data_IF_130473475778
#
_entry.id   IF_130473475778
#
_cell.length_a   1.000
_cell.length_b   1.000
_cell.length_c   1.000
_cell.angle_alpha   90.00
_cell.angle_beta   90.00
_cell.angle_gamma   90.00
#
_symmetry.space_group_name_H-M   'P 1'
#
loop_
_entity.id
_entity.type
_entity.pdbx_description
1 polymer ?
#
# COMPACT_ATOMS: atom_id res chain seq x y z
N UNK A 1 -3.76 10.97 8.44
CA UNK A 1 -3.17 10.77 7.48
C UNK A 1 -3.64 12.58 6.20
N UNK A 2 -2.41 13.19 5.98
CA UNK A 2 -2.51 13.93 5.54
C UNK A 2 -3.55 14.23 4.26
N UNK A 3 -4.67 14.36 4.22
CA UNK A 3 -5.46 14.61 3.17
C UNK A 3 -5.29 15.08 1.81
N UNK A 4 -4.34 16.57 1.80
CA UNK A 4 -3.97 17.19 0.92
C UNK A 4 -3.64 16.72 -0.62
N UNK A 5 -2.97 15.60 -0.34
CA UNK A 5 -2.38 14.89 -1.76
C UNK A 5 -3.34 14.07 -2.36
N UNK A 6 -4.43 14.16 -1.71
CA UNK A 6 -5.79 13.28 -2.38
C UNK A 6 -6.31 14.21 -3.19
N UNK A 7 -6.14 14.38 -4.54
CA UNK A 7 -7.00 14.95 -5.88
C UNK A 7 -8.71 14.26 -5.77
N UNK A 8 -9.38 13.11 -5.31
CA UNK A 8 -10.24 12.75 -5.09
C UNK A 8 -10.43 13.01 -3.83
N UNK A 9 -10.42 13.78 -3.48
CA UNK A 9 -10.60 14.05 -1.89
C UNK A 9 -12.33 14.78 -1.75
N UNK A 10 -12.54 15.25 -2.93
CA UNK A 10 -13.94 15.82 -3.58
C UNK A 10 -14.74 14.59 -4.70
N UNK A 11 -15.56 15.06 -5.35
CA UNK A 11 -16.42 13.92 -5.85
C UNK A 11 -15.60 14.68 -7.37
N UNK A 12 -15.70 13.61 -8.22
CA UNK A 12 -14.75 13.73 -10.08
C UNK A 12 -16.28 14.54 -10.64
N UNK A 13 -15.76 15.37 -11.28
CA UNK A 13 -16.75 16.25 -12.03
C UNK A 13 -16.73 15.28 -13.77
N UNK A 14 -17.64 14.81 -13.59
CA UNK A 14 -18.43 13.70 -14.61
C UNK A 14 -18.21 14.55 -16.17
N UNK A 15 -18.68 15.37 -15.97
CA UNK A 15 -19.08 16.64 -16.99
C UNK A 15 -17.76 17.37 -17.01
N UNK A 16 -16.62 17.74 -16.76
CA UNK A 16 -15.44 18.49 -16.71
C UNK A 16 -14.71 17.39 -17.24
N UNK A 17 -14.43 15.68 -17.01
CA UNK A 17 -14.11 14.49 -17.54
C UNK A 17 -13.92 14.35 -18.87
N UNK A 18 -15.88 14.44 -19.03
CA UNK A 18 -16.12 13.99 -20.37
C UNK A 18 -15.99 15.42 -21.65
N UNK A 19 -15.85 16.25 -21.21
CA UNK A 19 -15.18 17.70 -22.03
C UNK A 19 -13.78 17.22 -22.90
N UNK A 20 -13.39 16.40 -21.66
CA UNK A 20 -11.63 16.30 -21.91
C UNK A 20 -11.42 14.63 -22.51
N UNK A 21 -12.46 13.61 -22.51
CA UNK A 21 -12.42 12.45 -23.18
C UNK A 21 -13.54 11.81 -23.52
N UNK A 22 -13.39 12.11 -25.28
CA UNK A 22 -14.73 12.24 -26.01
C UNK A 22 -15.31 10.22 -25.63
N UNK A 23 -14.55 9.15 -25.52
CA UNK A 23 -14.37 7.72 -25.12
C UNK A 23 -15.87 7.91 -24.02
N UNK A 24 -15.14 8.59 -23.08
CA UNK A 24 -15.67 8.67 -21.71
C UNK A 24 -17.02 9.13 -21.81
N UNK A 25 -17.23 10.63 -22.69
CA UNK A 25 -18.78 11.06 -22.96
C UNK A 25 -19.46 10.10 -23.51
N UNK A 26 -19.74 9.02 -24.28
CA UNK A 26 -20.44 8.62 -24.97
C UNK A 26 -21.03 7.45 -23.71
N UNK A 27 -20.32 7.12 -22.48
CA UNK A 27 -21.27 6.86 -21.31
C UNK A 27 -21.82 7.87 -20.36
N UNK A 28 -21.98 8.86 -20.41
CA UNK A 28 -22.70 9.72 -19.23
C UNK A 28 -24.18 10.25 -19.68
N UNK A 29 -25.13 9.67 -18.82
CA UNK A 29 -26.27 10.18 -19.55
C UNK A 29 -26.64 11.73 -19.29
N UNK A 30 -27.80 11.89 -20.11
CA UNK A 30 -28.12 13.66 -20.13
C UNK A 30 -28.42 14.10 -19.31
N UNK A 31 -28.37 13.77 -17.76
CA UNK A 31 -28.75 13.81 -16.24
C UNK A 31 -27.12 14.17 -15.75
N UNK A 32 -25.85 14.22 -16.55
CA UNK A 32 -24.45 13.93 -16.26
C UNK A 32 -24.32 13.08 -15.26
N UNK A 33 -24.97 12.02 -15.36
CA UNK A 33 -24.73 10.67 -13.95
C UNK A 33 -24.33 9.54 -15.22
N UNK A 34 -23.28 9.32 -14.22
CA UNK A 34 -22.93 7.64 -15.04
C UNK A 34 -23.68 6.36 -14.31
N UNK A 35 -23.87 5.24 -15.16
CA UNK A 35 -24.37 3.96 -14.41
C UNK A 35 -22.64 3.25 -14.54
N UNK A 36 -22.64 2.90 -12.99
CA UNK A 36 -22.32 2.35 -12.17
C UNK A 36 -22.59 0.77 -12.57
N UNK A 37 -23.43 0.15 -12.64
CA UNK A 37 -23.50 -0.99 -12.84
C UNK A 37 -23.38 -1.38 -14.37
N UNK A 38 -22.71 -1.11 -15.31
CA UNK A 38 -22.44 -1.29 -16.91
C UNK A 38 -21.10 -0.94 -16.59
N UNK A 39 -20.15 -2.04 -16.90
CA UNK A 39 -19.01 -2.68 -16.71
C UNK A 39 -18.11 -1.55 -17.74
N UNK A 40 -18.63 -1.30 -18.62
CA UNK A 40 -17.88 -0.56 -20.34
C UNK A 40 -17.89 1.08 -18.97
N UNK A 41 -19.12 1.03 -18.77
CA UNK A 41 -18.60 2.59 -18.18
C UNK A 41 -17.70 2.96 -17.17
N UNK A 42 -17.68 1.95 -16.56
CA UNK A 42 -16.76 1.89 -15.37
C UNK A 42 -15.31 1.89 -15.61
N UNK A 43 -14.92 0.84 -16.66
CA UNK A 43 -14.00 0.52 -17.27
C UNK A 43 -13.32 1.76 -18.16
N UNK A 44 -14.37 2.38 -19.03
CA UNK A 44 -13.92 3.80 -19.43
C UNK A 44 -13.92 5.14 -18.61
N UNK A 45 -14.75 5.19 -17.42
CA UNK A 45 -13.93 6.01 -16.50
C UNK A 45 -12.91 5.38 -16.10
N UNK A 46 -11.90 4.57 -15.34
CA UNK A 46 -10.97 4.28 -15.00
C UNK A 46 -9.77 4.10 -16.04
N UNK A 47 -10.30 4.29 -16.98
CA UNK A 47 -9.01 4.62 -18.43
C UNK A 47 -8.85 6.17 -18.11
N UNK A 48 -10.28 6.67 -18.25
CA UNK A 48 -10.24 8.37 -18.66
C UNK A 48 -9.74 9.16 -17.15
N UNK A 49 -9.45 8.51 -15.93
CA UNK A 49 -9.15 9.35 -14.81
C UNK A 49 -7.96 9.36 -14.65
N UNK A 50 -7.42 7.84 -15.33
CA UNK A 50 -5.85 7.73 -15.48
C UNK A 50 -5.09 8.45 -16.49
N UNK A 51 -5.36 8.66 -16.98
CA UNK A 51 -4.74 8.97 -18.62
C UNK A 51 -5.28 10.52 -18.05
N UNK A 52 -5.90 11.03 -17.92
CA UNK A 52 -5.95 13.00 -17.44
C UNK A 52 -5.09 13.14 -16.14
N UNK A 53 -5.36 12.20 -14.72
CA UNK A 53 -4.73 12.60 -13.84
C UNK A 53 -3.28 12.23 -13.30
N UNK A 54 -2.48 10.87 -14.27
CA UNK A 54 -1.50 10.35 -13.71
C UNK A 54 -0.99 10.18 -15.04
N UNK A 55 -1.74 10.96 -16.69
CA UNK A 55 -0.91 10.26 -18.06
C UNK A 55 -0.58 8.61 -18.29
N UNK A 56 -1.62 7.85 -17.79
CA UNK A 56 -1.63 6.42 -17.44
C UNK A 56 -2.77 6.15 -18.63
N UNK A 57 -1.91 4.83 -19.61
CA UNK A 57 -3.23 4.06 -20.68
C UNK A 57 -2.74 2.84 -19.87
N UNK A 58 -4.11 2.28 -19.98
CA UNK A 58 -4.58 1.25 -19.19
C UNK A 58 -5.73 0.23 -20.21
N UNK A 59 -5.10 -0.70 -20.34
CA UNK A 59 -5.99 -2.07 -21.14
C UNK A 59 -6.39 -3.03 -20.09
N UNK A 60 -7.82 -3.12 -20.02
CA UNK A 60 -8.58 -4.47 -19.24
C UNK A 60 -9.74 -5.50 -20.23
N UNK A 61 -9.09 -6.40 -19.57
CA UNK A 61 -9.89 -7.80 -20.21
C UNK A 61 -11.65 -7.36 -19.71
N UNK A 62 -12.43 -7.75 -20.21
CA UNK A 62 -14.16 -7.84 -20.26
C UNK A 62 -14.49 -8.80 -18.57
N UNK A 63 -13.56 -9.65 -18.15
CA UNK A 63 -13.63 -10.64 -17.25
C UNK A 63 -12.72 -10.63 -16.39
N UNK A 64 -12.16 -9.48 -16.13
CA UNK A 64 -11.35 -9.34 -15.05
C UNK A 64 -12.07 -8.08 -14.00
N UNK A 65 -11.22 -7.89 -12.45
CA UNK A 65 -11.46 -6.25 -11.77
C UNK A 65 -11.00 -5.44 -12.85
N UNK A 66 -12.05 -4.53 -12.94
CA UNK A 66 -11.84 -2.95 -12.93
C UNK A 66 -11.51 -2.33 -11.83
N UNK A 67 -10.61 -1.46 -11.59
CA UNK A 67 -10.03 -1.23 -10.63
C UNK A 67 -10.72 0.41 -9.86
N UNK A 68 -10.99 0.90 -8.94
CA UNK A 68 -11.63 2.12 -8.93
C UNK A 68 -10.61 2.69 -8.68
N UNK A 69 -10.42 4.07 -9.16
CA UNK A 69 -8.99 4.73 -9.30
C UNK A 69 -9.22 5.22 -7.84
N UNK A 70 -9.99 5.87 -7.30
CA UNK A 70 -9.82 7.10 -6.36
C UNK A 70 -9.79 5.99 -4.72
N UNK A 71 -9.91 5.03 -5.04
CA UNK A 71 -10.00 4.11 -3.91
C UNK A 71 -8.33 2.98 -3.71
N UNK A 72 -7.94 3.77 -5.07
CA UNK A 72 -6.61 2.74 -5.05
C UNK A 72 -5.50 3.86 -4.84
N UNK A 73 -5.44 4.95 -5.30
CA UNK A 73 -4.83 6.03 -4.84
C UNK A 73 -5.01 6.33 -3.34
N UNK A 74 -6.08 6.58 -2.88
CA UNK A 74 -5.89 6.32 -1.40
C UNK A 74 -5.27 5.51 -0.73
N UNK A 75 -4.55 4.18 -1.03
CA UNK A 75 -3.96 2.83 -0.52
C UNK A 75 -2.30 3.56 -0.58
N UNK A 76 -1.92 3.96 -1.92
CA UNK A 76 -0.61 4.45 -2.10
C UNK A 76 -0.15 5.38 -1.45
N UNK A 77 -1.14 6.56 -1.22
CA UNK A 77 -1.01 7.74 -0.46
C UNK A 77 -0.53 7.59 1.14
N UNK A 78 -1.36 6.28 1.53
CA UNK A 78 -1.54 6.04 2.80
C UNK A 78 -0.08 5.27 2.74
N UNK A 79 1.00 4.37 2.02
CA UNK A 79 1.90 3.82 1.94
C UNK A 79 2.93 5.10 2.23
N UNK A 80 2.85 5.94 1.28
CA UNK A 80 3.54 6.79 0.84
C UNK A 80 3.88 7.91 2.32
N UNK A 81 2.89 8.26 3.11
CA UNK A 81 2.56 8.81 4.51
C UNK A 81 3.19 7.48 5.45
N UNK A 82 3.45 6.44 5.59
CA UNK A 82 4.11 5.76 6.27
C UNK A 82 5.68 5.86 5.81
N UNK A 83 5.83 5.49 4.84
CA UNK A 83 7.22 5.52 4.30
C UNK A 83 7.87 7.06 4.53
N UNK A 84 7.66 8.23 4.35
CA UNK A 84 7.60 9.66 4.59
C UNK A 84 7.76 9.86 6.18
N UNK A 85 7.13 9.07 7.31
CA UNK A 85 7.73 9.30 8.84
C UNK A 85 7.92 7.93 8.90
N UNK A 86 8.85 7.30 8.48
CA UNK A 86 9.60 6.35 8.66
C UNK A 86 10.94 6.19 7.97
N UNK A 87 10.82 7.18 7.77
CA UNK A 87 12.62 8.10 7.38
C UNK A 87 13.30 7.63 8.42
N UNK A 88 14.56 6.86 7.75
CA UNK A 88 15.82 6.80 8.47
C UNK A 88 16.58 7.78 9.24
N UNK A 89 16.49 8.74 8.64
CA UNK A 89 17.02 10.35 9.15
C UNK A 89 15.92 10.65 9.92
N UNK A 90 15.03 10.32 10.54
CA UNK A 90 14.09 10.64 11.79
C UNK A 90 13.46 11.83 11.35
N UNK A 91 13.25 12.39 9.95
CA UNK A 91 12.67 13.54 9.48
C UNK A 91 10.73 12.73 8.94
N UNK A 92 10.19 13.80 9.21
CA UNK A 92 9.06 12.91 8.47
C UNK A 92 8.55 14.48 7.06
N UNK A 93 8.80 13.33 6.46
CA UNK A 93 9.06 14.34 5.12
C UNK A 93 9.38 13.31 4.16
N UNK A 94 9.26 13.54 2.81
CA UNK A 94 9.35 13.19 1.48
C UNK A 94 11.12 13.15 1.45
N UNK A 95 11.81 12.08 1.47
CA UNK A 95 13.21 12.07 0.34
C UNK A 95 13.21 11.28 -0.88
N UNK A 96 13.40 12.34 -2.03
CA UNK A 96 13.47 11.53 -3.20
C UNK A 96 14.33 10.76 -3.69
N UNK A 97 15.49 10.74 -2.64
CA UNK A 97 16.59 10.12 -3.18
C UNK A 97 16.53 8.63 -2.24
N UNK A 98 15.39 8.17 -1.61
CA UNK A 98 14.90 6.59 -1.40
C UNK A 98 14.65 5.66 -1.88
N UNK A 99 15.16 4.82 -2.38
CA UNK A 99 15.17 3.91 -3.56
C UNK A 99 14.08 3.20 -2.30
N UNK A 100 13.19 2.55 -2.88
CA UNK A 100 11.86 2.05 -2.18
C UNK A 100 11.42 0.74 -3.32
N UNK A 101 11.78 -0.70 -2.64
CA UNK A 101 11.31 -1.85 -3.98
C UNK A 101 9.92 -2.58 -2.96
N UNK A 102 8.50 -2.04 -3.83
CA UNK A 102 7.49 -2.48 -2.90
C UNK A 102 6.91 -3.75 -3.87
N UNK A 103 5.94 -4.37 -3.08
CA UNK A 103 5.67 -6.06 -2.96
C UNK A 103 4.38 -5.83 -3.50
N UNK A 104 3.89 -6.29 -4.97
CA UNK A 104 2.00 -5.98 -4.86
C UNK A 104 1.77 -7.49 -5.20
N UNK A 105 1.01 -8.09 -4.09
CA UNK A 105 0.67 -9.37 -4.01
C UNK A 105 -0.93 -9.67 -4.92
N UNK A 106 -1.06 -10.04 -6.20
CA UNK A 106 -2.14 -10.18 -7.13
C UNK A 106 -2.59 -8.63 -7.67
N UNK A 107 -1.37 -8.43 -8.04
CA UNK A 107 -1.44 -7.16 -9.38
C UNK A 107 -2.81 -6.92 -9.94
N UNK A 108 -3.28 -8.41 -10.43
CA UNK A 108 -4.32 -8.17 -11.34
C UNK A 108 -3.80 -7.25 -12.59
N UNK A 109 -5.11 -7.85 -13.37
CA UNK A 109 -4.76 -7.70 -15.03
C UNK A 109 -4.51 -5.84 -14.76
N UNK A 110 -4.54 -4.91 -14.27
CA UNK A 110 -4.56 -3.68 -14.12
C UNK A 110 -3.26 -2.93 -13.97
N UNK A 111 -2.45 -3.61 -12.48
CA UNK A 111 -1.28 -3.23 -12.33
C UNK A 111 -1.39 -2.56 -11.70
N UNK A 112 -2.56 -2.01 -10.62
CA UNK A 112 -2.72 -0.25 -10.62
C UNK A 112 -1.86 0.24 -9.34
N UNK A 113 -1.79 -0.82 -9.02
CA UNK A 113 -0.75 -0.44 -7.33
C UNK A 113 0.82 -0.33 -7.62
N UNK A 114 1.29 -0.49 -8.92
CA UNK A 114 2.53 -0.51 -9.46
C UNK A 114 2.82 0.79 -10.39
N UNK A 115 1.63 0.59 -11.20
CA UNK A 115 1.76 1.98 -12.16
C UNK A 115 1.66 3.23 -11.31
N UNK A 116 0.43 3.19 -10.24
CA UNK A 116 0.36 4.55 -9.34
C UNK A 116 1.49 5.04 -8.76
N UNK A 117 2.10 3.80 -8.02
CA UNK A 117 3.13 4.15 -6.99
C UNK A 117 4.47 4.49 -8.18
N UNK A 118 4.90 3.91 -8.97
CA UNK A 118 5.59 4.46 -9.97
C UNK A 118 5.32 5.81 -10.63
N UNK A 119 4.19 6.10 -10.53
CA UNK A 119 3.90 7.86 -11.35
C UNK A 119 4.42 8.35 -10.42
N UNK A 120 3.76 8.31 -9.46
CA UNK A 120 3.81 9.44 -7.99
C UNK A 120 5.11 9.63 -7.01
N UNK A 121 6.09 8.34 -7.30
CA UNK A 121 7.39 8.19 -6.94
C UNK A 121 8.51 7.67 -7.97
N UNK A 122 9.44 8.71 -8.21
CA UNK A 122 10.29 8.93 -8.96
C UNK A 122 11.71 7.15 -9.35
N UNK A 123 11.60 7.47 -7.45
CA UNK A 123 12.21 6.07 -7.47
C UNK A 123 11.60 4.81 -7.02
N UNK A 124 10.85 4.24 -6.89
CA UNK A 124 10.16 3.34 -6.29
C UNK A 124 10.23 2.62 -8.13
N UNK A 125 10.52 1.13 -7.24
CA UNK A 125 9.99 0.22 -8.03
C UNK A 125 9.22 -0.68 -7.42
N UNK A 126 9.12 -2.00 -8.41
CA UNK A 126 7.63 -2.91 -7.85
C UNK A 126 7.95 -4.33 -8.34
N UNK A 127 8.26 -5.37 -7.76
CA UNK A 127 7.57 -6.54 -7.71
C UNK A 127 5.95 -7.14 -7.59
N UNK A 128 5.06 -7.25 -9.07
CA UNK A 128 3.91 -7.66 -8.47
C UNK A 128 3.56 -8.96 -9.36
N UNK A 129 3.38 -9.81 -8.59
CA UNK A 129 3.06 -10.92 -8.60
C UNK A 129 1.68 -11.09 -8.93
N UNK A 130 1.10 -12.46 -9.67
CA UNK A 130 -0.41 -12.78 -9.80
C UNK A 130 -0.18 -14.42 -10.11
N UNK A 131 -0.86 -15.22 -9.97
CA UNK A 131 -1.52 -16.55 -10.49
C UNK A 131 -2.45 -16.65 -11.26
N UNK A 132 -2.78 -15.74 -12.12
CA UNK A 132 -3.46 -16.13 -13.25
C UNK A 132 -2.77 -15.42 -14.52
N UNK A 133 -2.76 -15.88 -15.63
CA UNK A 133 -1.86 -15.70 -17.14
C UNK A 133 -2.57 -14.65 -17.57
N UNK A 134 -3.96 -14.72 -17.48
CA UNK A 134 -4.73 -13.27 -18.37
C UNK A 134 -4.37 -12.65 -17.63
N UNK A 135 -4.38 -12.11 -16.64
CA UNK A 135 -4.22 -11.03 -15.93
C UNK A 135 -2.76 -10.30 -15.75
N UNK A 136 -1.76 -11.43 -15.69
CA UNK A 136 -0.13 -11.01 -16.17
C UNK A 136 0.37 -10.73 -17.43
N UNK A 137 -0.67 -11.25 -18.59
CA UNK A 137 -0.63 -11.08 -19.67
C UNK A 137 -1.26 -9.43 -19.99
N UNK A 138 -2.24 -8.93 -19.60
CA UNK A 138 -2.42 -7.61 -19.50
C UNK A 138 -1.84 -6.58 -18.67
N UNK A 139 -1.77 -6.93 -17.62
CA UNK A 139 -0.16 -6.40 -16.53
C UNK A 139 1.22 -6.05 -17.45
N UNK A 140 1.26 -6.65 -17.98
CA UNK A 140 2.02 -6.88 -18.94
C UNK A 140 2.44 -5.78 -20.28
N UNK A 141 1.12 -6.02 -20.87
CA UNK A 141 0.70 -4.94 -21.62
C UNK A 141 0.84 -3.32 -20.92
N UNK A 142 0.21 -3.06 -19.62
CA UNK A 142 0.07 -1.98 -18.92
C UNK A 142 0.96 -1.53 -18.64
N UNK A 143 2.19 -2.36 -18.17
CA UNK A 143 3.23 -2.02 -17.62
C UNK A 143 4.50 -1.73 -19.15
N UNK A 144 4.42 -1.90 -20.17
CA UNK A 144 4.77 -1.80 -21.16
C UNK A 144 4.42 -0.69 -21.87
N UNK A 145 2.90 -0.10 -22.18
CA UNK A 145 2.56 0.90 -22.60
C UNK A 145 2.94 2.15 -22.18
N UNK A 146 3.29 2.32 -20.67
CA UNK A 146 3.28 3.51 -20.23
C UNK A 146 5.14 3.42 -19.74
N UNK A 147 5.78 2.75 -20.42
CA UNK A 147 7.60 3.01 -20.49
C UNK A 147 7.90 1.89 -19.18
N UNK A 148 6.88 1.57 -18.46
CA UNK A 148 7.50 1.20 -16.57
C UNK A 148 7.88 -0.21 -16.55
N UNK A 149 8.57 -0.89 -17.88
CA UNK A 149 8.83 -2.13 -17.56
C UNK A 149 10.56 -2.12 -16.90
N UNK A 150 11.22 -1.03 -16.84
CA UNK A 150 12.69 -1.19 -16.03
C UNK A 150 11.57 -1.01 -14.40
N UNK A 151 10.86 -0.72 -14.08
CA UNK A 151 10.80 -0.33 -12.67
C UNK A 151 10.02 -1.43 -12.58
N UNK A 152 9.22 -2.19 -12.78
CA UNK A 152 8.20 -3.15 -12.32
C UNK A 152 8.19 -4.57 -13.38
N UNK A 153 9.16 -5.48 -12.42
CA UNK A 153 8.77 -6.66 -12.27
C UNK A 153 7.70 -7.51 -12.17
N UNK A 154 7.16 -8.39 -13.48
CA UNK A 154 5.94 -8.89 -13.38
C UNK A 154 6.65 -10.30 -12.76
N UNK A 155 5.96 -10.99 -12.08
CA UNK A 155 6.30 -12.61 -12.04
C UNK A 155 4.61 -13.38 -11.60
N UNK A 156 5.12 -14.37 -12.38
CA UNK A 156 4.15 -15.75 -12.40
C UNK A 156 4.41 -16.34 -11.33
N UNK A 157 3.05 -16.53 -9.95
CA UNK A 157 3.21 -17.24 -9.25
C UNK A 157 2.19 -18.68 -9.16
N UNK A 158 2.38 -19.68 -7.91
CA UNK A 158 1.59 -20.72 -8.18
C UNK A 158 1.17 -20.75 -6.49
N UNK A 159 0.13 -21.32 -6.73
CA UNK A 159 -1.07 -21.62 -5.13
C UNK A 159 0.31 -22.06 -4.26
N UNK A 160 1.26 -22.86 -4.44
CA UNK A 160 1.82 -23.97 -4.05
C UNK A 160 3.28 -22.86 -3.57
N UNK A 161 3.72 -21.72 -3.98
CA UNK A 161 4.75 -20.96 -4.00
C UNK A 161 4.82 -20.38 -2.79
N UNK A 162 5.95 -19.64 -2.26
CA UNK A 162 5.77 -18.88 -0.96
C UNK A 162 5.13 -17.89 -1.54
N UNK A 163 4.23 -17.33 -0.28
CA UNK A 163 3.49 -15.60 -0.38
C UNK A 163 4.45 -14.40 -0.92
N UNK A 164 5.53 -14.38 -0.09
CA UNK A 164 6.62 -13.49 -0.39
C UNK A 164 8.50 -14.69 -1.29
N UNK A 165 7.93 -14.45 -2.00
CA UNK A 165 8.84 -14.92 -2.90
C UNK A 165 10.33 -14.50 -3.12
N UNK A 166 11.19 -14.22 -2.03
CA UNK A 166 12.13 -13.56 -2.00
C UNK A 166 13.43 -13.84 -3.18
N UNK A 167 13.42 -15.08 -3.22
CA UNK A 167 14.41 -15.85 -4.08
C UNK A 167 14.37 -15.38 -5.70
N UNK A 168 12.99 -15.17 -6.12
CA UNK A 168 12.03 -15.05 -7.55
C UNK A 168 12.13 -13.40 -7.27
N UNK A 169 12.08 -12.52 -6.07
CA UNK A 169 11.94 -10.88 -6.31
C UNK A 169 13.52 -10.75 -6.97
N UNK A 170 14.41 -11.26 -6.81
CA UNK A 170 15.94 -11.37 -7.28
C UNK A 170 16.14 -9.66 -6.25
N UNK A 171 15.91 -9.39 -4.99
CA UNK A 171 16.28 -8.51 -3.86
C UNK A 171 17.40 -8.03 -4.17
N UNK A 172 18.34 -8.98 -4.12
CA UNK A 172 19.94 -8.89 -4.72
C UNK A 172 20.70 -7.96 -5.38
N UNK A 173 19.63 -7.48 -6.90
CA UNK A 173 19.91 -6.65 -7.44
C UNK A 173 19.71 -5.32 -7.11
N UNK A 174 18.76 -5.30 -6.43
CA UNK A 174 18.31 -3.71 -5.64
C UNK A 174 19.08 -3.52 -3.74
N UNK A 175 19.75 -4.88 -3.76
CA UNK A 175 20.75 -4.51 -2.53
C UNK A 175 22.06 -3.25 -2.80
N UNK A 176 22.04 -2.10 -2.52
CA UNK A 176 22.65 -1.37 -2.59
C UNK A 176 24.25 -1.63 -1.43
N UNK A 177 25.38 -1.89 -1.90
CA UNK A 177 26.50 -2.05 -1.67
C UNK A 177 26.73 -2.38 -0.10
N UNK A 178 25.64 -2.17 0.72
CA UNK A 178 25.72 -2.14 2.08
C UNK A 178 26.17 -3.17 3.03
N UNK A 179 27.00 -4.39 2.66
CA UNK A 179 27.62 -5.53 2.92
C UNK A 179 29.21 -5.14 3.48
N UNK A 180 29.84 -3.94 3.15
CA UNK A 180 30.89 -3.92 3.44
C UNK A 180 31.15 -2.62 4.70
N UNK A 181 30.41 -2.39 5.70
CA UNK A 181 30.69 -2.48 6.88
C UNK A 181 31.16 -3.45 7.35
N UNK A 182 31.85 -4.05 7.51
CA UNK A 182 33.46 -4.60 8.03
C UNK A 182 33.28 -3.65 9.10
N UNK A 183 32.93 -3.98 10.81
CA UNK A 183 32.92 -3.83 12.11
C UNK A 183 34.57 -4.06 12.12
N UNK A 184 35.30 -3.36 12.19
CA UNK A 184 36.72 -3.81 12.84
C UNK A 184 36.84 -4.67 13.77
N UNK A 185 36.86 -5.45 13.87
CA UNK A 185 37.24 -6.72 14.76
C UNK A 185 38.54 -6.01 15.45
N UNK A 186 38.55 -4.68 16.16
CA UNK A 186 39.71 -4.69 17.61
C UNK A 186 39.41 -5.20 18.61
N UNK A 187 40.11 -6.35 19.06
CA UNK A 187 40.16 -7.31 20.17
C UNK A 187 40.68 -6.15 21.70
N UNK A 188 39.76 -5.08 21.72
CA UNK A 188 39.74 -4.29 22.78
C UNK A 188 38.94 -4.97 23.53
N UNK A 189 39.66 -6.26 25.09
CA UNK A 189 38.80 -6.54 25.97
C UNK A 189 38.42 -5.28 27.03
N UNK A 190 37.02 -4.66 26.44
CA UNK A 190 36.42 -4.07 27.93
C UNK A 190 36.44 -5.15 28.93
N UNK A 191 37.29 -4.78 29.92
CA UNK A 191 36.81 -5.26 31.26
C UNK A 191 35.78 -3.95 31.59
N UNK A 192 34.59 -4.06 32.77
CA UNK A 192 34.54 -3.42 33.93
C UNK A 192 34.92 -3.30 34.95
N UNK A 193 35.22 -2.23 35.08
CA UNK A 193 35.50 -1.30 35.85
C UNK A 193 34.59 -1.40 37.39
N UNK A 194 34.46 -2.63 38.17
CA UNK A 194 33.30 -2.04 39.08
C UNK A 194 34.75 -0.79 40.67
N UNK A 195 33.73 0.08 40.72
CA UNK A 195 34.07 0.62 42.15
C UNK A 195 34.03 -0.08 43.40
N UNK A 196 35.21 -0.74 43.60
CA UNK A 196 34.94 -1.18 45.69
C UNK A 196 34.50 -0.26 46.32
N UNK A 197 33.51 -0.05 46.81
CA UNK A 197 33.50 0.65 48.45
C UNK A 197 32.21 -0.34 49.16
N UNK A 198 32.68 0.05 50.58
CA UNK A 198 32.18 -1.49 51.71
C UNK A 198 31.02 -1.51 51.88
N UNK A 199 30.15 -2.17 52.31
CA UNK A 199 29.04 -2.75 53.12
C UNK A 199 27.91 -1.81 53.80
N UNK A 200 27.37 -1.90 53.17
CA UNK A 200 25.85 -1.32 53.92
C UNK A 200 24.58 -3.03 53.69
N UNK A 201 23.74 -3.03 54.70
CA UNK A 201 23.20 -4.33 54.81
C UNK A 201 21.58 -4.23 54.09
N UNK A 202 21.36 -5.65 53.50
CA UNK A 202 20.53 -6.21 52.67
C UNK A 202 19.65 -5.86 53.17
N UNK A 203 18.45 -4.85 53.01
CA UNK A 203 16.98 -5.14 52.84
C UNK A 203 16.50 -5.47 51.70
N UNK A 204 15.68 -6.89 51.39
CA UNK A 204 15.04 -7.40 51.27
C UNK A 204 14.37 -6.87 50.05
N UNK A 205 14.01 -6.35 48.85
CA UNK A 205 12.97 -6.71 47.92
C UNK A 205 12.70 -7.68 47.64
N UNK A 206 11.57 -8.00 47.37
CA UNK A 206 11.05 -9.48 46.47
C UNK A 206 11.00 -9.36 45.65
N UNK A 207 11.30 -10.52 44.78
CA UNK A 207 11.57 -10.27 43.14
C UNK A 207 9.42 -10.25 42.46
N UNK A 208 9.40 -9.81 41.48
CA UNK A 208 7.88 -9.53 41.04
C UNK A 208 7.27 -11.33 40.62
N UNK A 209 6.69 -11.48 41.53
CA UNK A 209 5.70 -12.56 41.49
C UNK A 209 5.14 -13.11 40.06
N UNK A 210 5.85 -14.12 38.67
CA UNK A 210 4.70 -14.87 38.16
C UNK A 210 3.78 -15.03 38.43
N UNK A 211 2.52 -14.25 38.58
CA UNK A 211 1.23 -15.33 38.42
C UNK A 211 0.50 -15.32 37.47
N UNK A 212 0.46 -16.94 36.90
CA UNK A 212 -0.69 -17.35 36.37
C UNK A 212 -2.13 -17.55 36.80
N UNK A 213 -2.98 -16.43 36.32
CA UNK A 213 -4.35 -16.45 36.74
C UNK A 213 -5.07 -16.96 35.40
N UNK A 214 -5.57 -18.06 35.30
CA UNK A 214 -6.54 -18.28 34.59
C UNK A 214 -7.94 -18.17 35.66
N UNK A 215 -8.78 -16.76 34.90
CA UNK A 215 -10.39 -17.04 35.56
C UNK A 215 -11.54 -16.84 34.34
N UNK A 216 -12.58 -17.06 34.57
CA UNK A 216 -12.93 -16.99 33.54
C UNK A 216 -14.08 -15.47 33.40
N UNK A 217 -14.87 -15.53 31.51
CA UNK A 217 -15.08 -14.50 31.64
C UNK A 217 -16.81 -14.35 32.28
N UNK A 218 -16.82 -12.59 32.67
CA UNK A 218 -18.25 -12.55 32.96
C UNK A 218 -19.53 -12.37 31.99
N UNK A 219 -20.48 -13.00 32.42
CA UNK A 219 -21.63 -13.06 31.50
C UNK A 219 -22.16 -11.80 31.46
N UNK A 220 -22.35 -11.10 30.47
CA UNK A 220 -23.32 -9.91 29.71
C UNK A 220 -24.92 -10.30 30.50
N UNK A 221 -25.15 -9.02 31.38
CA UNK A 221 -26.79 -8.71 31.77
C UNK A 221 -26.85 -7.60 30.38
N UNK A 222 -28.00 -8.20 29.77
CA UNK A 222 -28.51 -6.93 29.18
C UNK A 222 -29.77 -5.62 29.84
N UNK A 223 -29.55 -4.67 29.63
CA UNK A 223 -29.54 -3.74 29.75
C UNK A 223 -30.57 -3.17 29.05
N UNK A 224 -31.91 -2.16 30.05
CA UNK A 224 -33.21 -2.12 29.28
C UNK A 224 -32.86 -0.91 27.86
N UNK A 225 -33.91 -1.10 26.70
CA UNK A 225 -33.83 -0.31 25.89
C UNK A 225 -34.77 1.17 25.99
N UNK A 226 -34.20 2.24 25.91
CA UNK A 226 -35.46 3.28 25.92
C UNK A 226 -36.26 3.49 24.72
N UNK A 227 -37.30 3.63 25.44
CA UNK A 227 -38.90 3.95 24.55
C UNK A 227 -38.68 4.96 23.44
N UNK A 228 -39.24 4.93 22.12
CA UNK A 228 -38.95 5.41 21.16
C UNK A 228 -40.17 6.29 21.03
N UNK A 229 -39.68 7.35 20.16
CA UNK A 229 -40.57 8.95 20.51
C UNK A 229 -41.93 8.94 19.46
N UNK A 230 -42.88 9.02 19.46
CA UNK A 230 -44.57 8.62 18.79
C UNK A 230 -44.25 10.19 17.39
N UNK A 231 -44.89 9.60 16.39
CA UNK A 231 -45.15 10.36 15.10
C UNK A 231 -45.55 11.83 15.87
N UNK A 232 -45.71 13.09 15.40
CA UNK A 232 -46.51 13.81 15.28
C UNK A 232 -47.87 13.79 14.38
N UNK A 233 -48.83 14.45 14.72
CA UNK A 233 -50.36 13.93 14.16
C UNK A 233 -49.90 15.28 12.90
#
# INVERSE_FOLDING_TARGET
MDTSRNIYKDDVDFKALALQSPEFAKYLKKNGRLDFSDPKAVQQLTKSLLKRDFNLELELPDDRLCPPVPNRLNYILWIQSLLDTTNPTYTDTYDPDREVVGLDIGTGASCIYPLLGCTLRSSWKFAATDIDDKSLHYARTNVALNNLTSRIRLLKTSPTDPLIPLDALGLDQYASPLQSLSVPHSPSRFQPIYPTSPALSPRLFPPPSFYHTTEPLPHLIPTPRPPSPFPPS
#
